data_IF_666012247218
#
_entry.id   IF_666012247218
#
_cell.length_a   1.000
_cell.length_b   1.000
_cell.length_c   1.000
_cell.angle_alpha   90.00
_cell.angle_beta   90.00
_cell.angle_gamma   90.00
#
_symmetry.space_group_name_H-M   'P 1'
#
loop_
_entity.id
_entity.type
_entity.pdbx_description
1 polymer ?
#
# COMPACT_ATOMS: atom_id res chain seq x y z
N UNK A 1 -10.78 16.81 -5.05
CA UNK A 1 -10.30 15.39 -4.43
C UNK A 1 -8.89 15.19 -5.26
N UNK A 2 -8.95 14.03 -4.86
CA UNK A 2 -7.28 13.07 -5.10
C UNK A 2 -7.49 12.08 -6.71
N UNK A 3 -6.36 11.85 -7.26
CA UNK A 3 -6.81 10.88 -8.42
C UNK A 3 -6.95 9.54 -8.14
N UNK A 4 -6.03 9.27 -7.22
CA UNK A 4 -5.70 8.26 -6.23
C UNK A 4 -5.23 8.12 -5.21
N UNK A 5 -5.52 7.08 -4.34
CA UNK A 5 -5.05 7.15 -2.54
C UNK A 5 -3.89 5.56 -2.81
N UNK A 6 -3.01 5.68 -2.08
CA UNK A 6 -2.06 5.00 -1.83
C UNK A 6 -2.33 4.99 0.13
N UNK A 7 -2.73 3.62 0.39
CA UNK A 7 -2.90 3.51 2.04
C UNK A 7 -2.03 2.72 2.62
N UNK A 8 -1.45 3.04 3.96
CA UNK A 8 -0.53 2.17 4.09
C UNK A 8 -1.65 1.92 5.68
N UNK A 9 -1.99 1.04 6.30
CA UNK A 9 -3.02 0.93 6.93
C UNK A 9 -2.48 -0.04 8.22
N UNK A 10 -1.54 -0.70 8.00
CA UNK A 10 -0.63 -1.35 9.34
C UNK A 10 0.25 -0.08 10.74
N UNK A 11 -0.21 -0.19 11.78
CA UNK A 11 0.25 0.52 12.61
C UNK A 11 1.50 -0.13 13.88
N UNK A 12 1.20 -1.35 13.97
CA UNK A 12 1.90 -2.21 14.98
C UNK A 12 3.28 -2.97 13.85
N UNK A 13 2.85 -3.40 12.98
CA UNK A 13 3.77 -4.37 12.12
C UNK A 13 3.53 -3.92 10.76
N UNK A 14 4.62 -2.48 11.46
CA UNK A 14 4.98 -1.86 9.86
C UNK A 14 6.60 -1.53 9.98
N UNK A 15 7.53 -1.32 9.06
CA UNK A 15 8.51 -0.90 8.76
C UNK A 15 8.53 0.72 9.04
N UNK A 16 8.84 1.16 9.90
CA UNK A 16 9.07 2.61 9.95
C UNK A 16 10.04 2.97 9.08
N UNK A 17 10.86 2.16 9.06
CA UNK A 17 11.76 3.26 8.15
C UNK A 17 11.58 3.20 6.51
N UNK A 18 11.33 2.19 6.40
CA UNK A 18 10.55 2.29 4.71
C UNK A 18 9.47 3.46 4.53
N UNK A 19 8.69 3.81 5.16
CA UNK A 19 7.92 5.08 5.55
C UNK A 19 8.52 6.11 5.82
N UNK A 20 9.57 6.04 6.55
CA UNK A 20 10.28 7.59 6.75
C UNK A 20 10.99 8.18 5.40
N UNK A 21 11.67 6.99 5.04
CA UNK A 21 12.39 6.92 3.72
C UNK A 21 11.20 7.88 2.78
N UNK A 22 10.39 7.03 2.58
CA UNK A 22 9.14 7.46 1.48
C UNK A 22 8.66 9.19 1.77
N UNK A 23 8.66 9.21 3.00
CA UNK A 23 8.05 10.67 3.22
C UNK A 23 8.77 11.80 2.88
N UNK A 24 10.09 11.12 3.23
CA UNK A 24 11.27 12.63 2.93
C UNK A 24 11.95 12.11 1.31
N UNK A 25 11.79 11.45 0.60
CA UNK A 25 12.13 10.98 -0.81
C UNK A 25 11.54 12.49 -1.68
N UNK A 26 12.51 13.27 -2.45
CA UNK A 26 12.17 13.93 -3.33
C UNK A 26 11.45 13.51 -4.49
N UNK A 27 11.91 12.41 -4.91
CA UNK A 27 11.36 11.69 -6.11
C UNK A 27 9.75 10.93 -6.03
N UNK A 28 9.67 10.76 -4.50
CA UNK A 28 8.45 10.10 -4.39
C UNK A 28 7.39 11.26 -4.09
N UNK A 29 7.59 12.25 -3.62
CA UNK A 29 7.05 13.53 -3.28
C UNK A 29 6.00 14.56 -4.48
N UNK A 30 7.25 14.16 -5.41
CA UNK A 30 7.23 14.77 -6.99
C UNK A 30 6.12 14.17 -7.26
N UNK A 31 6.10 12.95 -7.80
CA UNK A 31 5.26 11.56 -8.11
C UNK A 31 4.05 11.97 -7.28
N UNK A 32 3.54 11.93 -6.46
CA UNK A 32 2.58 12.64 -5.70
C UNK A 32 1.64 13.92 -6.16
N UNK A 33 2.40 14.91 -5.70
CA UNK A 33 2.36 16.46 -6.22
C UNK A 33 1.97 16.25 -8.15
N UNK A 34 2.83 15.53 -9.11
CA UNK A 34 2.57 15.53 -10.18
C UNK A 34 1.63 14.27 -10.62
N UNK A 35 0.77 13.88 -10.14
CA UNK A 35 -0.31 12.97 -10.03
C UNK A 35 -1.14 12.71 -9.54
N UNK A 36 -1.30 14.07 -8.80
CA UNK A 36 -2.17 14.53 -7.56
C UNK A 36 -2.79 13.11 -7.07
N UNK A 37 -1.88 12.24 -6.54
CA UNK A 37 -2.27 11.16 -5.55
C UNK A 37 -1.39 11.54 -4.03
N UNK A 38 -3.11 10.65 -3.45
CA UNK A 38 -2.48 11.14 -1.68
C UNK A 38 -1.82 9.73 -1.33
N UNK A 39 -1.07 10.09 -0.54
CA UNK A 39 -0.53 8.49 0.34
C UNK A 39 -1.24 8.90 1.79
N UNK A 40 -1.99 7.82 2.47
CA UNK A 40 -2.46 8.04 3.43
C UNK A 40 -1.66 7.17 4.72
N UNK A 41 -1.06 6.92 5.79
CA UNK A 41 -0.50 5.97 6.66
C UNK A 41 -0.36 6.50 8.06
N UNK A 42 -0.66 5.16 8.30
CA UNK A 42 -0.37 5.45 9.85
C UNK A 42 0.63 5.20 10.63
N UNK A 43 1.22 6.21 11.64
CA UNK A 43 2.58 6.79 12.78
C UNK A 43 1.88 7.32 13.49
N UNK A 44 2.69 7.37 15.12
CA UNK A 44 2.19 8.06 15.75
C UNK A 44 3.63 8.25 16.13
N UNK A 45 4.71 8.21 14.91
CA UNK A 45 5.52 9.27 15.40
C UNK A 45 6.51 10.26 13.92
N UNK A 46 6.02 9.64 12.69
CA UNK A 46 6.22 10.24 11.52
C UNK A 46 5.28 11.54 11.25
N UNK A 47 5.97 12.49 10.79
CA UNK A 47 5.55 13.97 10.58
C UNK A 47 5.76 13.99 8.85
N UNK A 48 5.07 15.07 8.03
CA UNK A 48 5.20 15.24 6.88
C UNK A 48 4.43 16.89 7.10
N UNK A 49 5.45 17.52 6.24
CA UNK A 49 4.31 18.88 5.79
C UNK A 49 3.77 18.81 4.63
N UNK A 50 4.21 18.05 3.85
CA UNK A 50 3.67 17.92 2.24
C UNK A 50 2.14 17.67 2.20
N UNK A 51 1.45 18.29 1.25
CA UNK A 51 0.26 18.51 1.46
C UNK A 51 -0.42 16.96 0.64
N UNK A 52 0.04 16.13 0.27
CA UNK A 52 -0.12 14.60 -0.32
C UNK A 52 0.26 13.51 0.45
N UNK A 53 0.42 13.72 1.68
CA UNK A 53 1.01 12.51 2.59
C UNK A 53 -0.02 13.30 3.85
N UNK A 54 -1.12 12.21 4.24
CA UNK A 54 -1.87 12.56 5.39
C UNK A 54 -1.70 10.82 6.83
N UNK A 55 -1.44 11.64 7.58
CA UNK A 55 -0.32 10.80 8.69
C UNK A 55 -1.59 10.56 9.87
N UNK A 56 -2.38 9.44 9.73
CA UNK A 56 -3.31 8.93 10.84
C UNK A 56 -2.91 8.65 12.23
N UNK A 57 -2.54 9.35 13.11
CA UNK A 57 -2.13 9.12 14.44
C UNK A 57 -2.74 8.34 15.72
N UNK A 58 -4.27 8.62 15.61
CA UNK A 58 -5.35 7.99 16.37
C UNK A 58 -6.13 6.58 15.79
N UNK A 59 -6.45 6.31 16.82
CA UNK A 59 -7.41 5.37 16.40
C UNK A 59 -8.33 5.01 15.55
N UNK A 60 -8.76 4.86 14.29
CA UNK A 60 -9.59 4.82 13.72
C UNK A 60 -10.92 3.70 13.97
N UNK A 61 -11.89 4.81 13.91
CA UNK A 61 -13.23 4.01 13.79
C UNK A 61 -13.50 3.09 12.78
N UNK A 62 -14.04 2.02 13.13
CA UNK A 62 -13.92 0.74 12.09
C UNK A 62 -15.05 1.66 10.71
N UNK A 63 -15.66 2.15 10.62
CA UNK A 63 -16.41 2.57 9.76
C UNK A 63 -16.06 3.52 8.62
N UNK A 64 -14.78 4.17 9.25
CA UNK A 64 -13.91 5.24 8.44
C UNK A 64 -12.92 4.33 7.79
N UNK A 65 -12.21 3.67 8.28
CA UNK A 65 -11.60 2.48 8.56
C UNK A 65 -11.30 1.90 6.98
N UNK A 66 -12.94 0.69 6.94
CA UNK A 66 -13.44 0.54 6.18
C UNK A 66 -13.44 1.39 4.51
N UNK A 67 -14.15 2.69 4.77
CA UNK A 67 -14.50 3.52 3.87
C UNK A 67 -13.19 3.85 3.18
N UNK A 68 -11.90 4.36 4.00
CA UNK A 68 -10.74 4.79 3.27
C UNK A 68 -10.01 3.65 2.38
N UNK A 69 -10.30 1.98 3.28
CA UNK A 69 -9.48 0.73 2.20
C UNK A 69 -10.52 0.55 0.97
N UNK A 70 -11.60 0.97 0.89
CA UNK A 70 -12.40 0.50 -0.09
C UNK A 70 -12.11 1.89 -0.92
N UNK A 71 -12.10 2.99 -0.56
CA UNK A 71 -11.32 3.59 -1.51
C UNK A 71 -10.04 3.86 -2.02
N UNK A 72 -9.07 2.92 -1.77
CA UNK A 72 -8.14 3.30 -1.66
C UNK A 72 -7.67 2.35 -2.68
N UNK A 73 -6.67 2.88 -4.09
CA UNK A 73 -6.39 2.04 -5.00
C UNK A 73 -5.27 1.35 -4.91
N UNK A 74 -4.59 1.39 -3.72
CA UNK A 74 -2.99 0.93 -3.52
C UNK A 74 -3.37 0.31 -1.70
N UNK A 75 -3.36 -0.74 -1.56
CA UNK A 75 -2.83 -1.24 -0.41
C UNK A 75 -1.26 -1.65 -0.04
N UNK A 76 -0.52 -0.62 0.89
CA UNK A 76 0.88 -0.70 1.08
C UNK A 76 0.85 -1.27 2.26
N UNK A 77 2.10 -2.37 2.27
CA UNK A 77 2.09 -3.30 3.40
C UNK A 77 3.73 -3.44 3.19
N UNK A 78 4.41 -2.36 4.19
CA UNK A 78 5.63 -2.33 4.26
C UNK A 78 6.05 -3.39 5.53
N UNK A 79 5.99 -4.45 5.87
CA UNK A 79 6.10 -4.91 7.04
C UNK A 79 7.98 -5.48 6.98
N UNK A 80 8.32 -5.44 8.54
CA UNK A 80 9.23 -5.62 8.98
C UNK A 80 9.89 -6.95 8.44
N UNK A 81 11.43 -7.76 8.45
CA UNK A 81 11.57 -9.10 8.10
C UNK A 81 11.18 -10.07 9.35
N UNK A 82 10.46 -9.70 10.63
CA UNK A 82 10.59 -10.31 11.39
C UNK A 82 9.23 -10.74 11.20
N UNK A 83 7.95 -10.23 10.03
CA UNK A 83 6.59 -10.51 9.74
C UNK A 83 6.68 -11.52 9.30
N UNK A 84 7.39 -12.19 8.60
CA UNK A 84 7.57 -13.11 7.63
C UNK A 84 7.30 -14.59 7.99
N UNK A 85 6.77 -14.70 8.77
CA UNK A 85 6.12 -16.20 9.69
C UNK A 85 4.77 -15.72 10.00
N UNK A 86 4.16 -14.94 9.72
CA UNK A 86 2.77 -14.18 10.06
C UNK A 86 1.70 -14.00 8.86
N UNK A 87 0.33 -14.61 9.27
CA UNK A 87 -0.77 -14.41 8.37
C UNK A 87 -0.67 -12.62 8.73
N UNK A 88 -0.84 -11.81 7.54
CA UNK A 88 -1.70 -10.79 7.57
C UNK A 88 -3.25 -10.92 7.24
N UNK A 89 -3.91 -10.68 8.42
CA UNK A 89 -5.24 -10.01 8.26
C UNK A 89 -5.44 -8.85 7.44
N UNK A 90 -4.89 -7.55 7.02
CA UNK A 90 -4.81 -6.79 6.08
C UNK A 90 -4.96 -7.22 4.74
N UNK A 91 -3.07 -8.15 4.66
CA UNK A 91 -3.44 -8.88 3.15
C UNK A 91 -4.44 -9.48 2.87
N UNK A 92 -5.30 -10.23 3.78
CA UNK A 92 -6.33 -11.16 3.21
C UNK A 92 -7.53 -10.45 3.04
N UNK A 93 -7.59 -9.37 3.83
CA UNK A 93 -8.69 -8.53 3.59
C UNK A 93 -8.34 -7.56 1.86
N UNK A 94 -7.51 -7.11 1.75
CA UNK A 94 -7.17 -7.01 0.70
C UNK A 94 -7.60 -7.69 -0.75
N UNK A 95 -6.88 -8.93 -0.16
CA UNK A 95 -6.90 -10.37 -1.59
C UNK A 95 -8.21 -10.41 -2.10
N UNK A 96 -9.44 -10.37 -0.65
CA UNK A 96 -10.99 -10.80 -0.69
C UNK A 96 -11.68 -9.27 -1.42
N UNK A 97 -11.18 -8.21 -1.39
CA UNK A 97 -11.86 -6.77 -2.11
C UNK A 97 -11.48 -6.77 -3.21
N UNK A 98 -10.23 -7.78 -3.69
CA UNK A 98 -9.63 -7.32 -5.21
C UNK A 98 -8.72 -6.25 -5.26
N UNK A 99 -8.27 -5.73 -4.18
CA UNK A 99 -7.18 -4.85 -4.03
C UNK A 99 -6.15 -4.55 -4.85
N UNK A 100 -5.10 -4.01 -5.31
CA UNK A 100 -3.81 -3.96 -5.58
C UNK A 100 -3.10 -3.51 -4.21
N UNK A 101 -2.04 -4.81 -4.19
CA UNK A 101 -0.96 -4.25 -3.26
C UNK A 101 0.04 -4.60 -3.55
N UNK A 102 0.97 -3.79 -2.53
CA UNK A 102 2.45 -3.82 -2.90
C UNK A 102 2.83 -4.14 -1.14
N UNK A 103 3.73 -5.11 -1.09
CA UNK A 103 4.01 -5.92 0.34
C UNK A 103 5.39 -6.36 0.24
N UNK A 104 6.18 -6.20 1.53
CA UNK A 104 7.55 -6.59 1.48
C UNK A 104 7.60 -7.76 1.26
N UNK A 105 8.78 -8.06 0.17
CA UNK A 105 9.23 -9.40 0.05
C UNK A 105 9.47 -10.20 0.47
N UNK A 106 8.70 -10.90 1.02
CA UNK A 106 9.14 -12.13 1.80
C UNK A 106 8.49 -13.32 1.67
N UNK A 107 9.35 -14.62 2.33
CA UNK A 107 8.91 -15.94 1.53
C UNK A 107 7.82 -16.39 1.91
N UNK A 108 6.84 -16.09 3.24
CA UNK A 108 5.90 -16.36 3.41
C UNK A 108 4.72 -15.77 2.23
N UNK A 109 4.74 -14.35 2.12
CA UNK A 109 3.88 -13.73 1.75
C UNK A 109 3.93 -13.79 -0.09
N UNK A 110 4.97 -14.52 -0.46
CA UNK A 110 5.38 -14.93 -2.12
C UNK A 110 4.01 -16.34 -2.37
N UNK A 111 3.28 -17.03 -1.72
CA UNK A 111 2.70 -17.91 -1.71
C UNK A 111 1.39 -17.08 -2.22
N UNK A 112 1.58 -16.01 -2.20
CA UNK A 112 0.12 -15.04 -2.74
C UNK A 112 0.16 -14.57 -3.92
N UNK A 113 1.58 -14.45 -4.37
CA UNK A 113 1.71 -14.16 -6.13
C UNK A 113 0.58 -14.65 -7.22
N UNK A 114 -0.03 -15.45 -7.17
CA UNK A 114 -0.76 -16.25 -7.66
C UNK A 114 -2.58 -16.03 -7.60
N UNK A 115 -2.62 -15.61 -6.37
CA UNK A 115 -3.89 -15.34 -5.91
C UNK A 115 -5.27 -14.63 -7.06
N UNK A 116 -4.52 -13.91 -8.08
CA UNK A 116 -5.94 -13.79 -8.83
C UNK A 116 -5.89 -12.00 -8.86
N UNK A 117 -5.11 -11.33 -7.74
CA UNK A 117 -4.90 -9.73 -7.81
C UNK A 117 -3.45 -9.33 -8.12
N UNK A 118 -3.93 -8.49 -8.32
CA UNK A 118 -2.28 -7.81 -8.64
C UNK A 118 -1.51 -7.25 -7.54
N UNK A 119 -0.18 -8.02 -7.03
CA UNK A 119 -0.11 -8.16 -5.77
C UNK A 119 1.94 -7.54 -6.19
N UNK A 120 2.46 -6.36 -5.59
CA UNK A 120 4.31 -6.37 -6.29
C UNK A 120 4.55 -6.64 -5.18
N UNK A 121 5.79 -7.51 -5.12
CA UNK A 121 6.53 -7.14 -3.93
C UNK A 121 7.95 -6.31 -4.06
N UNK A 122 8.29 -5.74 -3.06
CA UNK A 122 9.64 -4.93 -2.90
C UNK A 122 10.35 -5.66 -2.08
N UNK A 123 11.87 -4.97 -2.20
CA UNK A 123 13.14 -5.67 -2.03
C UNK A 123 13.79 -4.53 -1.31
N UNK A 124 13.97 -3.30 -1.44
CA UNK A 124 14.34 -2.24 -1.58
C UNK A 124 14.07 -0.79 -1.26
N UNK A 125 13.69 0.09 -0.36
CA UNK A 125 13.27 1.68 -0.94
C UNK A 125 13.27 1.88 -2.39
N UNK A 126 14.24 1.86 -3.14
CA UNK A 126 14.36 2.11 -4.57
C UNK A 126 13.56 1.58 -5.43
N UNK A 127 12.56 0.21 -5.19
CA UNK A 127 12.04 -0.53 -5.67
C UNK A 127 10.48 0.15 -5.83
N UNK A 128 10.44 0.75 -4.44
CA UNK A 128 8.43 1.18 -4.03
C UNK A 128 8.06 2.29 -5.21
N UNK A 129 8.69 3.40 -5.30
CA UNK A 129 7.77 3.85 -6.24
C UNK A 129 7.97 3.67 -7.64
N UNK A 130 8.93 2.73 -8.31
CA UNK A 130 8.49 2.05 -9.26
C UNK A 130 7.22 1.30 -9.52
N UNK A 131 7.25 0.57 -8.38
CA UNK A 131 6.61 -0.53 -8.41
C UNK A 131 5.19 0.22 -7.72
N UNK A 132 4.87 1.17 -7.21
CA UNK A 132 3.91 1.56 -7.22
C UNK A 132 3.02 2.66 -8.38
N UNK A 133 4.01 3.30 -9.05
CA UNK A 133 3.81 3.74 -10.27
C UNK A 133 2.93 2.68 -11.27
N UNK A 134 3.59 1.55 -10.97
CA UNK A 134 3.16 0.22 -11.64
C UNK A 134 1.60 -0.32 -11.45
N UNK A 135 0.97 0.12 -10.17
CA UNK A 135 0.07 -0.48 -9.91
C UNK A 135 -0.74 0.06 -10.21
N UNK A 136 -0.49 1.78 -9.98
CA UNK A 136 -1.42 3.30 -9.67
C UNK A 136 -1.81 2.89 -11.59
N UNK A 137 -0.83 2.66 -12.45
CA UNK A 137 -1.46 2.75 -14.02
C UNK A 137 -1.94 1.71 -14.27
N UNK A 138 -2.33 0.72 -13.51
CA UNK A 138 -3.49 -0.58 -13.88
C UNK A 138 -4.99 -0.16 -14.10
N UNK A 139 -5.26 -0.48 -15.20
CA UNK A 139 -7.10 0.00 -14.59
C UNK A 139 -7.61 -1.11 -14.03
N UNK A 140 -8.90 -0.61 -13.52
CA UNK A 140 -9.63 -1.82 -12.77
C UNK A 140 -10.83 -2.78 -13.66
N UNK A 141 -10.35 -2.55 -14.78
CA UNK A 141 -10.86 -3.49 -15.78
C UNK A 141 -9.82 -4.70 -16.35
N UNK A 142 -8.60 -4.43 -16.15
CA UNK A 142 -7.40 -5.10 -16.27
C UNK A 142 -7.60 -5.73 -14.69
N UNK A 143 -7.11 -5.60 -13.68
CA UNK A 143 -7.12 -6.16 -12.32
C UNK A 143 -7.98 -7.20 -12.41
N UNK A 144 -9.76 -6.79 -12.83
CA UNK A 144 -10.49 -7.96 -12.53
C UNK A 144 -10.37 -8.98 -13.99
N UNK A 145 -10.22 -8.37 -14.93
CA UNK A 145 -9.57 -9.57 -16.35
C UNK A 145 -8.79 -10.76 -15.36
N UNK A 146 -7.34 -10.29 -15.01
CA UNK A 146 -6.82 -10.91 -14.15
C UNK A 146 -6.69 -12.21 -13.30
N UNK A 147 -8.17 -11.44 -12.43
CA UNK A 147 -8.74 -12.27 -11.30
C UNK A 147 -9.53 -13.20 -11.99
N UNK A 148 -10.41 -12.75 -13.34
CA UNK A 148 -11.26 -14.09 -13.91
C UNK A 148 -10.67 -15.21 -14.79
N UNK A 149 -9.40 -14.56 -15.34
CA UNK A 149 -8.36 -15.66 -15.95
C UNK A 149 -7.89 -16.74 -15.09
N UNK A 150 -7.74 -16.60 -13.95
CA UNK A 150 -6.99 -17.26 -12.55
C UNK A 150 -8.76 -18.47 -12.14
N UNK A 151 -10.07 -18.12 -12.59
CA UNK A 151 -10.55 -19.03 -12.71
C UNK A 151 -11.24 -20.30 -13.52
#
# INVERSE_FOLDING_TARGET
GYSKIIFSPSLTSVDEHVLAFLIADSAFLDYLASNNVLFVLRSQVLKSTCGYIHIIRDVMEKEDYECLFLKSDVIFLPYPRSFQYRTSGVLLEALSNHKKALVSDTSYFRQYQNVGIDIRYFTSNSDVLSSLQTLLSLSSSEVSQSVNDLR
#
